data_IF_350211348612
#
_entry.id   IF_350211348612
#
_cell.length_a   1.000
_cell.length_b   1.000
_cell.length_c   1.000
_cell.angle_alpha   90.00
_cell.angle_beta   90.00
_cell.angle_gamma   90.00
#
_symmetry.space_group_name_H-M   'P 1'
#
loop_
_entity.id
_entity.type
_entity.pdbx_description
1 polymer ?
#
# COMPACT_ATOMS: atom_id res chain seq x y z
N UNK A 1 14.81 7.05 -20.56
CA UNK A 1 15.22 6.28 -19.27
C UNK A 1 16.71 6.53 -19.21
N UNK A 2 17.20 6.30 -17.52
CA UNK A 2 18.58 6.46 -17.30
C UNK A 2 18.97 5.06 -17.78
N UNK A 3 20.34 4.64 -18.41
CA UNK A 3 21.02 3.66 -18.89
C UNK A 3 21.60 2.98 -17.55
N UNK A 4 21.18 1.64 -17.13
CA UNK A 4 21.39 0.48 -16.22
C UNK A 4 21.90 -1.10 -16.99
N UNK A 5 22.62 -0.56 -18.31
CA UNK A 5 23.15 -1.84 -18.65
C UNK A 5 24.64 -2.57 -18.02
N UNK A 6 25.39 -1.60 -17.34
CA UNK A 6 26.56 -2.01 -16.76
C UNK A 6 26.39 -2.18 -14.95
N UNK A 7 25.06 -2.18 -14.51
CA UNK A 7 25.13 -2.19 -13.33
C UNK A 7 24.72 -3.26 -12.96
N UNK A 8 25.64 -4.01 -11.98
CA UNK A 8 25.22 -5.06 -11.39
C UNK A 8 23.33 -5.29 -10.42
N UNK A 9 23.21 -6.78 -10.88
CA UNK A 9 21.85 -7.09 -10.37
C UNK A 9 22.24 -7.75 -9.16
N UNK A 10 21.61 -6.53 -7.98
CA UNK A 10 21.68 -6.67 -6.32
C UNK A 10 19.87 -6.84 -6.25
N UNK A 11 20.04 -7.54 -4.99
CA UNK A 11 18.58 -7.27 -3.88
C UNK A 11 18.23 -6.03 -4.11
N UNK A 12 16.96 -5.74 -3.78
CA UNK A 12 16.35 -4.25 -4.06
C UNK A 12 15.11 -4.23 -3.07
N UNK A 13 14.94 -3.45 -2.19
CA UNK A 13 13.57 -3.65 -1.64
C UNK A 13 13.14 -2.12 -1.72
N UNK A 14 11.77 -1.70 -1.49
CA UNK A 14 11.36 -0.66 -1.11
C UNK A 14 9.85 -0.43 -0.36
N UNK A 15 9.51 0.58 0.48
CA UNK A 15 8.47 0.31 1.05
C UNK A 15 8.30 1.82 0.36
N UNK A 16 6.55 2.17 0.75
CA UNK A 16 5.69 3.60 0.42
C UNK A 16 4.44 3.62 1.34
N UNK A 17 4.02 4.61 1.77
CA UNK A 17 2.96 4.63 2.60
C UNK A 17 1.97 6.05 1.99
N UNK A 18 1.11 5.46 2.03
CA UNK A 18 -0.27 6.57 1.70
C UNK A 18 -1.22 6.52 3.23
N UNK A 19 -2.06 7.66 3.88
CA UNK A 19 -3.23 8.13 4.01
C UNK A 19 -4.04 7.95 3.20
N UNK A 20 -5.72 7.68 3.81
CA UNK A 20 -6.64 7.84 3.29
C UNK A 20 -7.98 8.13 4.26
N UNK A 21 -7.46 9.77 4.35
CA UNK A 21 -8.71 10.18 5.92
C UNK A 21 -10.36 9.90 5.56
N UNK A 22 -10.85 9.69 6.24
CA UNK A 22 -12.59 9.04 5.91
C UNK A 22 -13.00 9.73 7.80
N UNK A 23 -14.47 9.97 7.46
CA UNK A 23 -15.09 10.01 8.59
C UNK A 23 -15.16 9.17 9.94
N UNK A 24 -15.58 8.95 10.80
CA UNK A 24 -16.21 7.55 11.51
C UNK A 24 -17.15 7.00 10.93
N UNK A 25 -17.91 7.24 10.48
CA UNK A 25 -19.11 6.43 9.96
C UNK A 25 -18.69 5.76 9.18
N UNK A 26 -17.60 6.18 8.15
CA UNK A 26 -16.63 5.51 6.87
C UNK A 26 -16.18 4.47 6.95
N UNK A 27 -15.69 5.15 8.19
CA UNK A 27 -14.24 4.14 8.73
C UNK A 27 -15.57 2.94 9.79
N UNK A 28 -16.46 3.22 9.90
CA UNK A 28 -17.01 2.09 10.66
C UNK A 28 -17.74 0.75 9.60
N UNK A 29 -18.16 1.61 8.31
CA UNK A 29 -18.67 0.80 7.13
C UNK A 29 -17.45 0.04 6.27
N UNK A 30 -16.63 0.48 6.52
CA UNK A 30 -15.03 -0.18 5.83
C UNK A 30 -14.89 -1.45 6.82
N UNK A 31 -14.60 -1.38 8.07
CA UNK A 31 -14.26 -2.14 9.03
C UNK A 31 -15.51 -3.18 8.82
N UNK A 32 -16.84 -2.92 8.83
CA UNK A 32 -17.60 -4.05 8.75
C UNK A 32 -17.77 -4.84 7.41
N UNK A 33 -17.11 -4.32 6.68
CA UNK A 33 -17.03 -5.19 5.66
C UNK A 33 -18.38 -4.79 4.34
N UNK A 34 -18.97 -3.00 4.81
CA UNK A 34 -20.42 -3.15 4.23
C UNK A 34 -20.10 -2.28 3.20
N UNK A 35 -19.18 -1.93 2.60
CA UNK A 35 -19.36 -0.72 1.51
C UNK A 35 -20.19 -1.11 0.21
N UNK A 36 -20.83 0.17 -0.57
CA UNK A 36 -21.41 0.00 -1.25
C UNK A 36 -20.66 -0.99 -2.96
N UNK A 37 -20.07 -0.98 -3.06
CA UNK A 37 -19.14 -1.71 -3.90
C UNK A 37 -18.23 -3.10 -3.41
N UNK A 38 -18.67 -3.38 -1.92
CA UNK A 38 -18.12 -4.77 -1.62
C UNK A 38 -17.33 -4.41 -0.36
N UNK A 39 -16.26 -5.28 -0.47
CA UNK A 39 -15.52 -4.69 0.75
C UNK A 39 -13.79 -4.52 0.19
N UNK A 40 -13.88 -3.03 0.53
CA UNK A 40 -13.06 -1.85 0.11
C UNK A 40 -11.63 -2.51 0.57
N UNK A 41 -11.28 -3.10 1.63
CA UNK A 41 -9.96 -3.25 2.11
C UNK A 41 -9.36 -4.27 1.17
N UNK A 42 -9.48 -5.43 0.71
CA UNK A 42 -9.99 -6.63 -0.38
C UNK A 42 -9.29 -6.08 -1.53
N UNK A 43 -10.12 -5.43 -2.10
CA UNK A 43 -10.61 -4.82 -3.32
C UNK A 43 -9.39 -3.30 -3.19
N UNK A 44 -8.68 -2.73 -2.52
CA UNK A 44 -7.75 -1.60 -2.45
C UNK A 44 -6.23 -1.97 -2.80
N UNK A 45 -6.47 -3.66 -1.67
CA UNK A 45 -5.12 -4.27 -1.84
C UNK A 45 -4.65 -4.87 -2.74
N UNK A 46 -5.66 -5.03 -3.85
CA UNK A 46 -5.16 -6.24 -5.09
C UNK A 46 -5.48 -5.20 -6.18
N UNK A 47 -6.13 -4.08 -5.79
CA UNK A 47 -5.46 -3.00 -7.00
C UNK A 47 -4.13 -2.63 -6.59
N UNK A 48 -3.97 -1.96 -5.62
CA UNK A 48 -2.31 -1.89 -5.30
C UNK A 48 -1.40 -2.96 -5.95
N UNK A 49 -1.44 -4.03 -5.32
CA UNK A 49 -0.78 -4.88 -6.47
C UNK A 49 -0.73 -5.23 -8.22
N UNK A 50 -1.87 -4.80 -8.48
CA UNK A 50 -1.81 -4.77 -10.23
C UNK A 50 -1.87 -3.43 -10.44
N UNK A 51 -1.78 -2.33 -9.87
CA UNK A 51 -0.84 -0.76 -9.93
C UNK A 51 -0.05 -1.05 -10.07
N UNK A 52 1.00 -1.40 -9.04
CA UNK A 52 2.36 -1.80 -8.80
C UNK A 52 2.82 -2.66 -10.00
N UNK A 53 2.76 -3.60 -10.48
CA UNK A 53 2.84 -4.54 -11.71
C UNK A 53 2.90 -3.74 -12.77
N UNK A 54 2.11 -2.66 -13.39
CA UNK A 54 1.65 -1.49 -14.10
C UNK A 54 2.95 -0.18 -14.06
N UNK A 55 3.59 -0.65 -13.15
CA UNK A 55 4.43 0.65 -12.70
C UNK A 55 4.98 1.08 -14.03
N UNK A 56 5.78 0.82 -15.00
CA UNK A 56 6.36 1.18 -16.29
C UNK A 56 5.65 1.48 -17.52
N UNK A 57 4.57 0.76 -17.32
CA UNK A 57 3.31 1.57 -18.45
C UNK A 57 2.54 2.62 -18.14
N UNK A 58 2.70 3.05 -16.72
CA UNK A 58 1.93 4.61 -15.74
C UNK A 58 3.01 5.43 -15.97
N UNK A 59 4.40 5.48 -15.61
CA UNK A 59 5.64 5.87 -15.14
C UNK A 59 6.36 6.12 -16.78
N UNK A 60 6.28 7.43 -17.45
CA UNK A 60 6.75 7.31 -18.72
C UNK A 60 8.49 6.44 -18.66
N UNK A 61 9.36 7.04 -18.14
CA UNK A 61 11.08 6.65 -17.27
C UNK A 61 11.10 5.69 -16.75
N UNK A 62 10.43 5.02 -16.46
CA UNK A 62 10.68 4.01 -15.53
C UNK A 62 10.77 2.57 -16.39
N UNK A 63 11.75 2.10 -15.34
CA UNK A 63 12.22 0.76 -16.60
C UNK A 63 11.09 -0.39 -16.05
N UNK A 64 10.83 -1.36 -17.03
CA UNK A 64 9.96 -2.71 -16.99
C UNK A 64 10.80 -3.14 -15.97
N UNK A 65 10.17 -3.22 -14.64
CA UNK A 65 11.33 -4.68 -13.22
C UNK A 65 10.55 -5.95 -13.30
N UNK A 66 11.48 -7.23 -13.42
CA UNK A 66 10.57 -8.29 -12.77
C UNK A 66 10.22 -8.07 -11.08
N UNK A 67 9.12 -7.90 -10.80
CA UNK A 67 9.53 -8.23 -9.39
C UNK A 67 9.33 -9.17 -8.52
N UNK A 68 10.01 -9.76 -7.87
CA UNK A 68 9.83 -11.10 -6.97
C UNK A 68 9.27 -11.23 -5.68
N UNK A 69 8.80 -9.96 -5.14
CA UNK A 69 7.66 -9.96 -4.13
C UNK A 69 6.80 -8.59 -4.32
N UNK A 70 5.51 -8.43 -4.31
CA UNK A 70 5.05 -6.86 -4.05
C UNK A 70 4.12 -7.61 -3.00
N UNK A 71 3.68 -6.78 -2.08
CA UNK A 71 3.03 -6.91 -0.72
C UNK A 71 1.97 -5.18 -0.86
N UNK A 72 0.56 -5.45 -0.53
CA UNK A 72 -0.16 -4.45 -0.41
C UNK A 72 -1.00 -4.10 0.36
N UNK A 73 -0.78 -3.69 1.54
CA UNK A 73 -2.24 -3.58 2.63
C UNK A 73 -2.69 -2.49 3.44
N UNK A 74 -4.14 -1.97 2.99
CA UNK A 74 -4.81 -1.23 4.04
C UNK A 74 -5.17 -1.59 5.02
N UNK A 75 -4.88 -0.58 6.24
CA UNK A 75 -5.06 -0.61 7.79
C UNK A 75 -5.78 0.58 8.12
N UNK A 76 -7.05 -0.26 8.55
CA UNK A 76 -8.19 1.33 9.56
C UNK A 76 -7.11 1.20 10.91
N UNK A 77 -7.10 2.72 10.86
CA UNK A 77 -6.34 3.50 12.21
C UNK A 77 -7.34 4.38 13.09
N UNK A 78 -8.49 3.85 13.33
CA UNK A 78 -9.40 4.58 13.84
C UNK A 78 -9.20 5.87 14.87
N UNK A 79 -7.76 5.88 15.47
CA UNK A 79 -7.51 6.66 16.14
C UNK A 79 -6.83 8.60 15.21
N UNK A 80 -6.23 7.68 13.99
CA UNK A 80 -5.67 9.14 13.08
C UNK A 80 -6.98 9.08 12.23
N UNK A 81 -8.34 8.98 11.91
CA UNK A 81 -9.19 9.00 11.38
C UNK A 81 -8.59 8.59 9.69
N UNK A 82 -8.35 7.64 9.58
CA UNK A 82 -7.30 7.34 8.09
C UNK A 82 -7.33 5.79 8.25
N UNK A 83 -7.87 5.36 6.29
CA UNK A 83 -6.65 4.10 6.62
C UNK A 83 -5.71 4.34 5.86
N UNK A 84 -4.98 3.53 6.46
CA UNK A 84 -3.03 3.19 6.33
C UNK A 84 -3.02 2.67 5.18
N UNK A 85 -2.44 2.76 4.03
CA UNK A 85 -2.18 2.31 2.80
C UNK A 85 -0.15 1.76 3.01
N UNK A 86 -0.20 0.93 2.97
CA UNK A 86 1.46 0.40 2.76
C UNK A 86 1.53 -0.26 2.18
N UNK A 87 2.64 -0.10 0.96
CA UNK A 87 3.39 -1.03 -0.25
C UNK A 87 4.53 -1.13 -0.19
N UNK A 88 4.69 -2.85 -0.35
CA UNK A 88 6.43 -2.97 0.11
C UNK A 88 6.89 -3.79 -1.35
N UNK A 89 7.36 -3.12 -2.12
CA UNK A 89 8.09 -4.12 -3.21
C UNK A 89 9.71 -4.40 -3.25
N UNK A 90 9.51 -5.51 -4.32
CA UNK A 90 11.15 -6.82 -4.05
C UNK A 90 11.75 -7.12 -5.47
N UNK A 91 12.86 -6.65 -5.74
CA UNK A 91 13.54 -7.82 -7.07
C UNK A 91 14.67 -7.82 -6.45
N UNK A 92 15.26 -8.24 -7.57
CA UNK A 92 17.08 -8.88 -7.78
C UNK A 92 17.37 -8.04 -9.19
N UNK A 93 17.55 -6.68 -9.33
CA UNK A 93 17.66 -5.85 -10.62
C UNK A 93 18.63 -5.15 -10.42
N UNK A 94 19.28 -4.70 -11.72
CA UNK A 94 20.01 -3.26 -11.72
C UNK A 94 19.74 -1.86 -11.28
N UNK A 95 17.92 -1.87 -11.10
CA UNK A 95 17.69 -0.63 -10.58
C UNK A 95 16.48 -0.71 -9.15
N UNK A 96 16.30 0.01 -8.83
CA UNK A 96 15.57 0.20 -7.48
C UNK A 96 13.88 0.06 -7.80
N UNK A 97 13.23 -0.04 -6.47
CA UNK A 97 11.51 -0.55 -6.89
C UNK A 97 10.92 0.28 -5.80
N UNK A 98 11.80 2.24 -6.06
CA UNK A 98 10.99 2.84 -5.10
C UNK A 98 9.42 3.25 -6.29
N UNK A 99 9.57 3.30 -7.15
CA UNK A 99 7.76 3.80 -8.38
C UNK A 99 7.21 2.51 -7.80
N UNK A 100 7.71 1.41 -8.16
CA UNK A 100 6.33 0.29 -7.96
C UNK A 100 5.90 0.22 -6.89
N UNK A 101 6.50 0.30 -5.72
CA UNK A 101 5.89 0.53 -4.04
C UNK A 101 5.41 1.68 -4.25
N UNK A 102 5.28 3.20 -4.73
CA UNK A 102 5.00 4.42 -4.66
C UNK A 102 3.65 3.93 -5.58
N UNK A 103 3.68 3.59 -6.95
CA UNK A 103 2.63 3.07 -7.40
C UNK A 103 1.51 2.74 -7.01
N UNK A 104 1.61 1.36 -6.08
CA UNK A 104 0.95 0.51 -5.58
C UNK A 104 0.18 1.19 -4.38
N UNK A 105 0.98 1.78 -3.45
CA UNK A 105 0.39 2.92 -2.55
C UNK A 105 -0.71 3.74 -2.89
N UNK A 106 0.22 4.22 -4.19
CA UNK A 106 -0.83 5.57 -4.99
C UNK A 106 -2.66 4.58 -5.49
N UNK A 107 -2.14 3.38 -6.42
CA UNK A 107 -3.47 2.65 -7.05
C UNK A 107 -4.41 2.22 -5.55
N UNK A 108 -3.91 1.45 -4.58
CA UNK A 108 -4.52 1.41 -3.45
C UNK A 108 -5.40 2.08 -2.84
N UNK A 109 -4.73 3.39 -2.53
CA UNK A 109 -5.56 4.59 -2.13
C UNK A 109 -6.72 5.80 -2.86
N UNK A 110 -6.01 5.42 -4.39
CA UNK A 110 -7.39 5.94 -5.20
C UNK A 110 -8.32 5.00 -5.51
N UNK A 111 -8.19 3.59 -5.05
CA UNK A 111 -9.51 2.58 -5.04
C UNK A 111 -10.35 2.71 -4.09
N UNK A 112 -9.61 2.87 -2.24
CA UNK A 112 -10.23 3.13 -1.27
C UNK A 112 -11.42 4.36 -1.87
N UNK A 113 -10.80 5.63 -2.26
CA UNK A 113 -11.04 6.83 -2.69
C UNK A 113 -12.49 6.84 -3.43
N UNK A 114 -12.56 5.37 -4.74
CA UNK A 114 -13.59 4.96 -5.67
C UNK A 114 -14.58 4.40 -4.89
N UNK A 115 -13.97 3.31 -4.02
CA UNK A 115 -15.05 2.80 -3.38
C UNK A 115 -15.83 3.37 -1.89
N UNK A 116 -15.55 4.09 -1.44
CA UNK A 116 -16.29 4.86 -0.28
C UNK A 116 -16.70 6.30 -0.98
N UNK A 117 -16.35 6.83 -1.85
CA UNK A 117 -16.88 8.21 -2.63
C UNK A 117 -18.55 8.57 -2.79
N UNK A 118 -19.35 7.19 -2.73
CA UNK A 118 -20.69 7.36 -2.74
C UNK A 118 -21.01 7.65 -1.34
N UNK A 119 -20.57 7.19 -0.34
CA UNK A 119 -20.95 7.34 1.27
C UNK A 119 -20.38 8.90 1.56
N UNK A 120 -18.80 8.95 0.99
CA UNK A 120 -18.45 10.11 1.22
C UNK A 120 -17.35 11.03 0.18
N UNK A 121 -18.09 12.38 0.06
CA UNK A 121 -16.93 12.85 -1.01
C UNK A 121 -15.52 14.32 -0.70
N UNK A 122 -15.67 14.01 0.64
CA UNK A 122 -15.10 14.72 1.74
C UNK A 122 -13.68 13.57 1.94
N UNK A 123 -13.42 12.45 1.38
CA UNK A 123 -12.47 12.16 1.43
C UNK A 123 -11.18 12.17 0.62
N UNK A 124 -9.99 12.59 1.37
CA UNK A 124 -8.81 12.79 1.32
C UNK A 124 -7.53 12.34 1.10
N UNK A 125 -7.02 11.81 0.09
CA UNK A 125 -5.59 10.96 -0.34
C UNK A 125 -4.68 11.92 0.06
N UNK A 126 -3.71 11.43 1.75
CA UNK A 126 -2.68 12.25 1.89
C UNK A 126 -1.12 11.53 2.08
N UNK A 127 -0.10 12.13 2.70
CA UNK A 127 1.07 11.24 3.12
C UNK A 127 1.43 10.53 2.01
N UNK A 128 1.10 10.04 0.63
CA UNK A 128 2.02 9.21 0.19
C UNK A 128 3.53 10.14 -0.15
N UNK A 129 4.23 8.97 0.15
CA UNK A 129 5.55 9.07 0.22
C UNK A 129 6.61 8.00 0.39
N UNK A 130 7.91 7.69 0.29
CA UNK A 130 9.22 6.51 0.43
C UNK A 130 9.06 6.78 1.98
N UNK A 131 8.70 5.29 2.48
CA UNK A 131 9.30 5.29 3.94
C UNK A 131 11.00 4.89 4.25
N UNK A 132 11.25 3.82 3.39
CA UNK A 132 12.81 3.36 3.13
C UNK A 132 13.18 2.49 1.82
N UNK A 133 14.10 2.52 1.53
CA UNK A 133 14.44 1.81 0.19
C UNK A 133 15.93 1.07 0.75
N UNK A 134 16.32 -0.04 0.10
CA UNK A 134 17.42 -1.01 0.39
C UNK A 134 17.97 -1.86 -1.31
N UNK A 135 19.21 -1.43 -1.20
CA UNK A 135 19.87 -2.03 -2.20
C UNK A 135 20.54 -1.54 -3.10
N UNK A 136 21.76 -1.46 -4.22
CA UNK A 136 22.33 -0.69 -5.07
C UNK A 136 23.07 0.19 -4.37
N UNK A 137 23.81 1.01 -5.25
CA UNK A 137 24.59 1.87 -4.87
C UNK A 137 24.76 2.51 -3.45
N UNK A 138 23.35 3.34 -3.68
CA UNK A 138 23.33 3.89 -2.14
C UNK A 138 22.62 3.28 -1.54
N UNK A 139 22.77 2.02 -1.37
CA UNK A 139 22.54 1.15 0.36
C UNK A 139 21.24 1.60 0.64
N UNK A 140 21.05 1.61 1.96
CA UNK A 140 20.16 1.66 2.55
C UNK A 140 19.33 3.20 3.14
N UNK A 141 18.25 3.55 3.11
CA UNK A 141 17.54 4.46 3.12
C UNK A 141 16.56 4.82 3.89
N UNK A 142 16.59 5.26 4.67
CA UNK A 142 15.18 5.22 5.77
C UNK A 142 14.50 7.10 5.66
N UNK A 143 13.48 7.67 5.72
CA UNK A 143 13.08 8.53 5.79
C UNK A 143 12.90 8.83 7.57
N UNK A 144 13.55 10.36 7.58
CA UNK A 144 14.01 10.67 8.67
C UNK A 144 12.53 10.77 10.30
N UNK A 145 12.47 10.38 11.01
CA UNK A 145 11.22 10.55 12.10
C UNK A 145 10.90 11.86 12.59
N UNK A 146 11.54 12.87 11.73
CA UNK A 146 11.08 14.03 12.14
C UNK A 146 9.71 14.73 12.06
N UNK A 147 8.76 13.83 10.88
CA UNK A 147 7.11 13.88 10.95
C UNK A 147 6.41 13.12 12.13
N UNK A 148 6.60 13.80 13.10
CA UNK A 148 6.16 12.60 14.60
C UNK A 148 4.08 12.56 14.26
N UNK A 149 4.19 12.01 12.74
CA UNK A 149 3.10 10.98 12.39
C UNK A 149 3.41 10.04 11.78
N UNK A 150 4.36 9.17 12.31
CA UNK A 150 4.56 8.41 11.34
C UNK A 150 5.87 7.09 12.59
N UNK A 151 4.82 6.28 13.10
CA UNK A 151 5.90 4.98 13.88
C UNK A 151 6.23 4.00 12.27
N UNK A 152 7.47 4.23 12.48
CA UNK A 152 8.14 2.73 11.63
C UNK A 152 8.08 1.74 11.72
N UNK A 153 7.74 1.49 13.09
CA UNK A 153 7.76 0.06 14.07
C UNK A 153 6.44 -0.79 14.18
N UNK A 154 5.56 -0.05 13.83
CA UNK A 154 3.99 0.12 13.73
C UNK A 154 3.92 -1.31 13.02
N UNK A 155 3.20 -2.93 13.88
CA UNK A 155 3.32 -3.94 13.48
C UNK A 155 2.71 -4.53 12.33
N UNK A 156 3.22 -4.68 10.96
CA UNK A 156 3.03 -4.83 9.66
C UNK A 156 1.55 -6.03 9.57
N UNK A 157 0.12 -6.30 9.84
CA UNK A 157 0.12 -7.61 9.70
C UNK A 157 -0.36 -7.44 8.28
N UNK A 158 0.15 -8.84 7.54
CA UNK A 158 0.03 -9.54 6.26
C UNK A 158 -1.25 -9.51 5.94
N UNK A 159 -1.61 -9.44 4.98
CA UNK A 159 -3.46 -10.00 4.60
C UNK A 159 -4.15 -11.05 5.14
N UNK A 160 -3.41 -12.03 5.07
CA UNK A 160 -3.72 -13.37 5.46
C UNK A 160 -4.13 -13.83 7.19
N UNK A 161 -3.43 -12.43 7.73
CA UNK A 161 -3.94 -12.98 9.36
C UNK A 161 -5.57 -12.24 9.73
N UNK A 162 -5.67 -11.14 8.58
CA UNK A 162 -7.17 -10.99 8.90
C UNK A 162 -8.10 -11.86 8.80
N UNK A 163 -8.13 -13.04 7.60
CA UNK A 163 -8.63 -14.10 7.65
C UNK A 163 -9.11 -15.14 9.01
N UNK A 164 -7.99 -15.51 9.98
CA UNK A 164 -8.17 -16.03 11.14
C UNK A 164 -9.13 -15.81 11.81
N UNK A 165 -9.55 -14.52 12.38
CA UNK A 165 -10.18 -13.86 12.98
C UNK A 165 -11.73 -14.11 12.50
N UNK A 166 -11.66 -14.47 11.77
CA UNK A 166 -13.73 -14.23 10.74
C UNK A 166 -14.17 -15.51 10.85
N UNK A 167 -12.95 -16.63 11.10
CA UNK A 167 -13.79 -17.94 11.44
C UNK A 167 -14.62 -18.47 12.47
N UNK A 168 -14.85 -18.11 13.59
CA UNK A 168 -14.71 -17.66 14.89
C UNK A 168 -16.42 -17.29 15.45
N UNK A 169 -17.30 -17.18 14.47
CA UNK A 169 -18.47 -16.99 15.23
C UNK A 169 -19.89 -17.05 13.82
N UNK A 170 -19.84 -18.93 13.85
CA UNK A 170 -21.19 -19.23 13.73
C UNK A 170 -21.95 -20.13 14.83
N UNK A 171 -22.26 -19.48 15.49
CA UNK A 171 -23.65 -20.52 16.41
C UNK A 171 -24.52 -21.22 15.54
N UNK A 172 -24.79 -22.07 16.05
CA UNK A 172 -26.37 -22.54 15.19
C UNK A 172 -27.07 -22.33 15.86
N UNK A 173 -27.98 -21.80 15.25
CA UNK A 173 -29.49 -21.54 15.85
C UNK A 173 -29.99 -22.46 16.27
N UNK A 174 -30.13 -23.27 17.55
CA UNK A 174 -30.82 -24.00 18.15
C UNK A 174 -32.73 -23.64 18.43
#
# INVERSE_FOLDING_TARGET
MVDVSDKPATARRAVAEAEVAVSAETMSLVIDGGGPKGDVLTVAELAGVMGGKQTSALIPLCHPIALTDLVVAVVPDRAAGCLRVRAEAATTGPTGVEMEALTAAAVAALTVYDMVKGVERGVEIRNLHLVSKMGGKSGEWRRPADDARQDPERPYRKPGDRIAGRVGRHKPAG
#
